data_IF_031106946038
#
_entry.id   IF_031106946038
#
_cell.length_a   1.000
_cell.length_b   1.000
_cell.length_c   1.000
_cell.angle_alpha   90.00
_cell.angle_beta   90.00
_cell.angle_gamma   90.00
#
_symmetry.space_group_name_H-M   'P 1'
#
loop_
_entity.id
_entity.type
_entity.pdbx_description
1 polymer ?
#
# COMPACT_ATOMS: atom_id res chain seq x y z
N UNK A 1 6.24 44.47 9.50
CA UNK A 1 6.70 43.80 11.27
C UNK A 1 5.38 43.95 11.96
N UNK A 2 4.36 42.67 11.87
CA UNK A 2 3.15 42.30 12.58
C UNK A 2 3.09 41.89 13.47
N UNK A 3 3.34 42.12 15.00
CA UNK A 3 3.02 41.17 16.22
C UNK A 3 1.80 40.35 16.22
N UNK A 4 2.22 38.92 16.57
CA UNK A 4 0.61 37.96 16.47
C UNK A 4 0.38 38.12 17.93
N UNK A 5 -0.32 39.47 18.37
CA UNK A 5 -0.88 39.36 19.61
C UNK A 5 -2.23 38.51 19.59
N UNK A 6 -2.26 37.83 21.00
CA UNK A 6 -3.56 36.98 21.30
C UNK A 6 -3.49 35.82 20.71
N UNK A 7 -3.14 34.53 21.61
CA UNK A 7 -3.32 33.16 21.63
C UNK A 7 -4.54 32.52 21.08
N UNK A 8 -4.63 33.46 19.67
CA UNK A 8 -5.67 32.40 18.62
C UNK A 8 -5.17 31.01 18.14
N UNK A 9 -5.25 30.24 18.96
CA UNK A 9 -5.30 28.99 18.52
C UNK A 9 -6.13 28.34 17.45
N UNK A 10 -7.28 29.35 17.49
CA UNK A 10 -8.67 28.83 16.42
C UNK A 10 -8.16 29.40 15.04
N UNK A 11 -7.08 29.91 14.76
CA UNK A 11 -6.65 29.86 13.37
C UNK A 11 -5.84 28.64 12.74
N UNK A 12 -4.76 28.19 13.34
CA UNK A 12 -4.05 27.17 13.56
C UNK A 12 -4.96 25.69 13.72
N UNK A 13 -6.29 25.52 14.39
CA UNK A 13 -7.21 24.58 14.46
C UNK A 13 -7.91 24.44 13.75
N UNK A 14 -8.36 25.58 12.68
CA UNK A 14 -8.85 25.82 11.40
C UNK A 14 -8.24 25.26 9.90
N UNK A 15 -6.93 25.94 10.62
CA UNK A 15 -6.36 25.03 9.15
C UNK A 15 -5.77 23.37 9.37
N UNK A 16 -5.41 22.85 10.49
CA UNK A 16 -5.59 21.86 10.59
C UNK A 16 -6.59 21.05 10.63
N UNK A 17 -7.87 21.44 10.73
CA UNK A 17 -9.53 21.42 10.83
C UNK A 17 -9.28 21.47 8.72
N UNK A 18 -9.17 22.07 8.45
CA UNK A 18 -8.92 21.92 7.08
C UNK A 18 -8.31 21.12 5.79
N UNK A 19 -6.60 20.66 6.64
CA UNK A 19 -5.83 19.60 6.04
C UNK A 19 -6.83 18.02 6.40
N UNK A 20 -6.95 17.95 7.44
CA UNK A 20 -7.78 17.13 7.91
C UNK A 20 -9.11 16.75 7.26
N UNK A 21 -10.22 17.66 6.88
CA UNK A 21 -11.03 17.31 5.69
C UNK A 21 -10.59 17.64 4.44
N UNK A 22 -9.64 18.01 3.89
CA UNK A 22 -8.94 17.73 2.70
C UNK A 22 -8.23 16.23 2.47
N UNK A 23 -7.57 16.10 3.21
CA UNK A 23 -6.59 14.66 3.55
C UNK A 23 -7.85 13.44 3.53
N UNK A 24 -9.08 13.75 4.67
CA UNK A 24 -10.09 12.91 4.59
C UNK A 24 -11.45 13.08 3.27
N UNK A 25 -11.38 13.59 2.31
CA UNK A 25 -11.38 14.06 0.92
C UNK A 25 -10.74 13.42 0.13
N UNK A 26 -9.34 13.33 -0.06
CA UNK A 26 -8.29 13.14 -0.61
C UNK A 26 -7.70 11.60 0.10
N UNK A 27 -7.97 10.88 0.83
CA UNK A 27 -7.98 9.71 1.69
C UNK A 27 -6.47 9.28 2.03
N UNK A 28 -5.52 10.83 2.78
CA UNK A 28 -3.98 10.88 3.30
C UNK A 28 -4.30 10.90 4.53
N UNK A 29 -4.98 10.71 5.72
CA UNK A 29 -4.49 11.10 7.01
C UNK A 29 -3.51 10.07 7.46
N UNK A 30 -2.45 10.47 8.07
CA UNK A 30 -1.37 10.06 9.36
C UNK A 30 -1.54 8.36 9.48
N UNK A 31 -0.97 7.75 8.98
CA UNK A 31 0.08 6.70 9.49
C UNK A 31 -0.22 5.91 10.02
N UNK A 32 -1.46 5.23 11.06
CA UNK A 32 -1.79 3.85 11.83
C UNK A 32 -2.78 3.45 11.94
N UNK A 33 -3.75 4.36 12.77
CA UNK A 33 -5.25 4.27 13.51
C UNK A 33 -5.69 4.71 11.77
N UNK A 34 -5.64 5.35 11.02
CA UNK A 34 -6.43 5.40 9.71
C UNK A 34 -5.89 4.14 8.44
N UNK A 35 -5.01 3.66 8.68
CA UNK A 35 -4.62 2.29 7.82
C UNK A 35 -5.54 1.25 8.27
N UNK A 36 -5.64 1.18 9.35
CA UNK A 36 -6.79 0.40 9.92
C UNK A 36 -8.41 0.28 9.79
N UNK A 37 -8.21 1.90 9.78
CA UNK A 37 -9.51 2.26 9.04
C UNK A 37 -9.92 1.80 7.98
N UNK A 38 -9.57 2.11 7.22
CA UNK A 38 -9.26 2.35 5.50
C UNK A 38 -9.28 0.56 4.79
N UNK A 39 -8.07 -0.31 6.00
CA UNK A 39 -8.45 -1.39 5.39
C UNK A 39 -9.63 -1.92 5.86
N UNK A 40 -10.59 -1.95 7.09
CA UNK A 40 -11.55 -2.13 7.65
C UNK A 40 -13.01 -2.11 6.84
N UNK A 41 -12.73 -0.46 6.00
CA UNK A 41 -13.54 0.14 5.38
C UNK A 41 -13.35 -0.99 3.34
N UNK A 42 -12.15 -1.09 3.25
CA UNK A 42 -12.32 -1.71 2.01
C UNK A 42 -12.91 -3.24 2.86
N UNK A 43 -12.31 -3.71 3.42
CA UNK A 43 -12.93 -5.36 3.81
C UNK A 43 -14.30 -5.54 3.74
N UNK A 44 -14.98 -4.62 4.71
CA UNK A 44 -16.48 -4.17 4.38
C UNK A 44 -17.60 -4.26 3.28
N UNK A 45 -16.27 -3.39 2.32
CA UNK A 45 -16.61 -3.54 0.70
C UNK A 45 -17.03 -4.56 -0.21
N UNK A 46 -15.79 -5.34 -0.07
CA UNK A 46 -15.58 -6.60 -0.78
C UNK A 46 -16.08 -7.53 0.00
N UNK A 47 -16.57 -7.28 1.36
CA UNK A 47 -17.32 -8.68 1.82
C UNK A 47 -18.88 -8.39 0.86
N UNK A 48 -19.30 -7.13 1.22
CA UNK A 48 -20.38 -6.90 0.15
C UNK A 48 -20.56 -7.37 -1.31
N UNK A 49 -19.37 -7.09 -1.75
CA UNK A 49 -19.09 -7.76 -3.20
C UNK A 49 -19.28 -8.97 -3.53
N UNK A 50 -18.57 -9.65 -2.85
CA UNK A 50 -18.48 -11.25 -2.01
C UNK A 50 -19.51 -11.55 -1.86
N UNK A 51 -21.11 -11.43 -1.11
CA UNK A 51 -21.96 -12.04 -1.13
C UNK A 51 -23.29 -12.05 -2.64
N UNK A 52 -22.70 -10.53 -3.49
CA UNK A 52 -23.25 -10.75 -4.48
C UNK A 52 -22.23 -11.92 -5.35
N UNK A 53 -21.41 -12.10 -5.31
CA UNK A 53 -20.46 -13.16 -6.12
C UNK A 53 -20.67 -14.39 -5.81
N UNK A 54 -21.19 -15.08 -4.52
CA UNK A 54 -22.00 -16.26 -4.22
C UNK A 54 -23.27 -16.08 -4.56
N UNK A 55 -24.66 -15.03 -5.00
CA UNK A 55 -25.52 -14.94 -5.43
C UNK A 55 -25.50 -15.21 -7.18
N UNK A 56 -24.60 -14.75 -7.39
CA UNK A 56 -24.02 -14.90 -9.01
C UNK A 56 -24.03 -16.18 -9.19
N UNK A 57 -23.06 -16.93 -8.70
CA UNK A 57 -22.81 -18.19 -8.70
C UNK A 57 -24.06 -19.79 -8.52
N UNK A 58 -25.22 -18.86 -7.64
CA UNK A 58 -26.20 -19.81 -7.36
C UNK A 58 -26.91 -20.17 -8.84
N UNK A 59 -27.04 -18.86 -9.48
CA UNK A 59 -27.49 -19.03 -11.12
C UNK A 59 -26.30 -20.03 -12.16
N UNK A 60 -25.42 -20.54 -11.42
CA UNK A 60 -24.83 -21.67 -12.36
C UNK A 60 -24.02 -20.57 -13.06
N UNK A 61 -23.46 -19.79 -13.19
CA UNK A 61 -22.85 -18.98 -13.82
C UNK A 61 -21.18 -19.89 -14.17
N UNK A 62 -20.91 -19.55 -15.79
CA UNK A 62 -19.65 -19.84 -16.21
C UNK A 62 -18.31 -19.49 -14.98
N UNK A 63 -17.66 -20.61 -15.01
CA UNK A 63 -16.38 -19.81 -13.72
C UNK A 63 -15.98 -18.20 -14.37
N UNK A 64 -15.72 -18.73 -15.94
CA UNK A 64 -14.86 -17.26 -16.62
C UNK A 64 -15.84 -16.23 -16.08
N UNK A 65 -16.89 -16.17 -15.95
CA UNK A 65 -17.85 -14.53 -15.67
C UNK A 65 -17.91 -14.55 -14.45
N UNK A 66 -17.60 -15.49 -13.17
CA UNK A 66 -17.19 -15.26 -12.01
C UNK A 66 -15.85 -14.65 -11.74
N UNK A 67 -14.85 -15.22 -12.41
CA UNK A 67 -13.64 -14.59 -12.23
C UNK A 67 -13.71 -13.00 -12.99
N UNK A 68 -14.25 -13.04 -14.09
CA UNK A 68 -14.36 -11.78 -14.75
C UNK A 68 -15.01 -10.20 -13.45
N UNK A 69 -15.88 -10.81 -12.64
CA UNK A 69 -17.06 -10.16 -11.72
C UNK A 69 -15.60 -10.02 -10.67
N UNK A 70 -15.11 -11.40 -10.21
CA UNK A 70 -14.02 -11.14 -9.17
C UNK A 70 -12.99 -9.91 -9.46
N UNK A 71 -12.58 -9.83 -10.66
CA UNK A 71 -11.44 -9.01 -10.85
C UNK A 71 -12.12 -7.37 -11.22
N UNK A 72 -13.11 -7.19 -11.93
CA UNK A 72 -13.65 -5.77 -11.99
C UNK A 72 -14.40 -5.42 -10.18
N UNK A 73 -14.98 -5.98 -9.35
CA UNK A 73 -15.21 -5.40 -8.12
C UNK A 73 -14.49 -5.94 -7.19
N UNK A 74 -14.07 -7.08 -6.41
CA UNK A 74 -13.27 -7.25 -5.77
C UNK A 74 -11.87 -6.84 -5.86
N UNK A 75 -11.43 -7.10 -7.00
CA UNK A 75 -9.74 -7.46 -6.86
C UNK A 75 -9.80 -5.62 -7.17
N UNK A 76 -10.59 -5.02 -7.64
CA UNK A 76 -9.87 -3.54 -8.54
C UNK A 76 -9.83 -2.60 -7.23
N UNK A 77 -11.23 -2.86 -6.17
CA UNK A 77 -11.24 -2.67 -4.61
C UNK A 77 -9.61 -2.71 -3.67
N UNK A 78 -9.88 -3.93 -3.92
CA UNK A 78 -8.70 -4.88 -2.93
C UNK A 78 -7.06 -4.34 -3.51
N UNK A 79 -6.94 -4.12 -4.96
CA UNK A 79 -6.09 -3.56 -5.14
C UNK A 79 -5.76 -2.05 -5.68
N UNK A 80 -6.56 -0.97 -4.96
CA UNK A 80 -6.51 0.30 -5.57
C UNK A 80 -5.76 0.71 -4.57
N UNK A 81 -4.68 1.77 -4.86
CA UNK A 81 -3.24 2.00 -4.81
C UNK A 81 -2.49 1.31 -3.39
N UNK A 82 -2.81 -0.23 -3.64
CA UNK A 82 -2.63 -1.21 -2.44
C UNK A 82 -0.76 -0.94 -2.30
N UNK A 83 -0.29 -0.38 -3.40
CA UNK A 83 1.65 0.24 -2.81
C UNK A 83 1.46 1.33 -1.49
N UNK A 84 0.28 2.07 -1.84
CA UNK A 84 0.59 2.88 -0.22
C UNK A 84 0.53 2.62 1.00
N UNK A 85 -0.79 1.64 0.92
CA UNK A 85 -1.34 0.67 2.53
C UNK A 85 -0.88 -0.31 2.63
N UNK A 86 -0.41 -1.06 2.04
CA UNK A 86 0.08 -2.28 2.33
C UNK A 86 0.87 -3.06 3.08
N UNK A 87 2.15 -2.02 2.77
CA UNK A 87 3.25 -2.19 3.77
C UNK A 87 3.10 -1.59 4.93
N UNK A 88 2.07 -0.18 5.03
CA UNK A 88 1.82 0.48 6.56
C UNK A 88 0.65 -0.43 7.14
N UNK A 89 0.23 -1.50 6.68
CA UNK A 89 -1.12 -2.06 7.27
C UNK A 89 -0.54 -3.16 8.50
N UNK A 90 -1.51 -3.20 9.31
CA UNK A 90 -1.03 -4.54 10.07
C UNK A 90 -1.03 -6.12 9.88
N UNK A 91 -1.02 -6.84 10.10
CA UNK A 91 -0.79 -8.17 9.60
C UNK A 91 -2.15 -8.46 9.94
N UNK A 92 -2.98 -8.55 10.97
CA UNK A 92 -4.47 -8.67 11.05
C UNK A 92 -5.34 -8.19 9.86
N UNK A 93 -4.78 -7.38 9.39
CA UNK A 93 -5.62 -6.65 8.37
C UNK A 93 -5.73 -7.15 7.16
N UNK A 94 -4.40 -7.20 6.52
CA UNK A 94 -3.85 -8.16 5.77
C UNK A 94 -4.26 -9.59 5.79
N UNK A 95 -4.63 -10.14 6.78
CA UNK A 95 -5.24 -11.59 6.99
C UNK A 95 -6.73 -11.50 6.57
N UNK A 96 -7.18 -9.96 7.15
CA UNK A 96 -8.61 -10.09 7.06
C UNK A 96 -8.90 -10.01 5.61
N UNK A 97 -8.55 -9.08 4.55
CA UNK A 97 -8.21 -8.93 3.51
C UNK A 97 -8.34 -10.15 2.66
N UNK A 98 -6.92 -11.08 2.71
CA UNK A 98 -6.60 -12.22 1.86
C UNK A 98 -7.49 -13.27 2.48
N UNK A 99 -8.73 -13.44 3.83
CA UNK A 99 -9.72 -14.07 3.09
C UNK A 99 -11.35 -14.07 2.54
N UNK A 100 -11.03 -12.63 2.16
CA UNK A 100 -11.82 -12.47 0.95
C UNK A 100 -11.54 -12.86 -0.26
N UNK A 101 -10.40 -13.04 -0.30
CA UNK A 101 -9.57 -13.54 -1.42
C UNK A 101 -9.85 -14.88 -1.39
N UNK A 102 -9.57 -15.70 -0.46
CA UNK A 102 -10.08 -17.26 -0.60
C UNK A 102 -11.27 -17.74 -0.39
N UNK A 103 -12.15 -16.67 -0.09
CA UNK A 103 -13.61 -17.21 -0.02
C UNK A 103 -14.07 -16.95 -1.52
N UNK A 104 -13.38 -16.11 -2.35
CA UNK A 104 -13.65 -15.86 -3.68
C UNK A 104 -13.28 -16.80 -4.59
N UNK A 105 -12.32 -17.52 -4.12
CA UNK A 105 -11.19 -18.20 -4.83
C UNK A 105 -12.50 -19.86 -4.92
N UNK A 106 -12.81 -20.09 -3.35
CA UNK A 106 -14.07 -20.81 -3.43
C UNK A 106 -14.88 -20.93 -3.84
N UNK A 107 -15.53 -19.79 -4.44
CA UNK A 107 -16.71 -19.32 -5.07
C UNK A 107 -16.89 -20.02 -6.54
N UNK A 108 -15.80 -19.36 -7.19
CA UNK A 108 -15.11 -19.26 -8.97
C UNK A 108 -14.47 -20.57 -8.99
N UNK A 109 -14.15 -21.32 -8.00
CA UNK A 109 -12.85 -22.42 -8.37
C UNK A 109 -12.02 -22.16 -8.90
N UNK A 110 -11.72 -21.00 -9.18
CA UNK A 110 -10.32 -21.24 -9.78
C UNK A 110 -9.31 -20.02 -9.20
N UNK A 111 -7.99 -20.42 -9.14
CA UNK A 111 -6.90 -20.25 -8.60
C UNK A 111 -6.73 -18.74 -8.99
N UNK A 112 -6.92 -18.16 -7.41
CA UNK A 112 -6.46 -16.30 -7.73
C UNK A 112 -5.32 -16.21 -7.19
N UNK A 113 -4.60 -15.09 -7.36
CA UNK A 113 -3.45 -14.26 -6.90
C UNK A 113 -3.52 -14.27 -5.41
N UNK A 114 -2.54 -14.49 -4.73
CA UNK A 114 -2.58 -13.88 -3.27
C UNK A 114 -2.35 -12.19 -3.14
N UNK A 115 -2.70 -11.58 -1.89
CA UNK A 115 -2.91 -10.18 -2.26
C UNK A 115 -1.27 -10.11 -1.49
N UNK A 116 -0.12 -10.36 -1.14
CA UNK A 116 1.24 -10.13 -0.94
C UNK A 116 1.62 -10.20 -2.52
N UNK A 117 1.47 -10.95 -3.46
CA UNK A 117 2.15 -11.25 -4.90
C UNK A 117 1.75 -10.09 -5.50
N UNK A 118 0.23 -10.15 -5.12
CA UNK A 118 -0.53 -8.38 -5.95
C UNK A 118 0.14 -7.34 -5.32
N UNK A 119 0.41 -7.06 -4.60
CA UNK A 119 1.21 -6.00 -4.29
C UNK A 119 2.87 -5.81 -4.30
N UNK A 120 3.60 -6.97 -4.40
CA UNK A 120 4.56 -7.44 -4.84
C UNK A 120 5.17 -6.76 -6.28
N UNK A 121 3.83 -7.39 -7.05
CA UNK A 121 3.49 -6.77 -8.69
C UNK A 121 3.79 -5.48 -9.16
N UNK A 122 2.56 -5.04 -8.27
CA UNK A 122 2.17 -3.47 -8.58
C UNK A 122 3.77 -2.38 -8.25
N UNK A 123 4.18 -2.84 -6.99
CA UNK A 123 5.30 -2.37 -6.92
C UNK A 123 6.23 -2.43 -7.93
N UNK A 124 6.41 -3.29 -8.33
CA UNK A 124 7.28 -3.89 -9.45
C UNK A 124 6.91 -3.12 -10.80
N UNK A 125 6.34 -3.12 -10.97
CA UNK A 125 5.64 -2.52 -12.50
C UNK A 125 5.78 -1.21 -12.30
N UNK A 126 5.40 -0.21 -10.87
CA UNK A 126 4.91 1.18 -10.51
C UNK A 126 6.56 1.54 -11.02
N UNK A 127 7.82 0.66 -9.81
CA UNK A 127 9.05 0.88 -10.00
C UNK A 127 10.07 0.86 -11.27
N UNK A 128 9.28 -0.10 -12.25
CA UNK A 128 10.04 0.01 -13.57
C UNK A 128 9.61 0.89 -14.50
N UNK A 129 8.27 1.66 -14.46
CA UNK A 129 7.65 3.00 -15.10
C UNK A 129 8.74 4.35 -14.08
N UNK A 130 9.26 4.31 -12.94
CA UNK A 130 9.76 5.45 -12.14
C UNK A 130 11.45 5.33 -12.92
N UNK A 131 11.96 4.46 -12.92
CA UNK A 131 13.30 4.73 -13.94
C UNK A 131 13.51 4.23 -15.30
N UNK A 132 12.08 3.78 -16.00
CA UNK A 132 12.33 4.61 -17.11
C UNK A 132 11.80 5.54 -17.59
N UNK A 133 11.31 6.59 -16.68
CA UNK A 133 10.74 7.89 -16.81
C UNK A 133 11.79 8.84 -16.00
N UNK A 134 13.04 9.15 -16.87
CA UNK A 134 14.03 9.96 -16.34
C UNK A 134 13.94 11.14 -16.55
N UNK A 135 12.89 11.91 -15.98
CA UNK A 135 12.15 13.35 -15.98
C UNK A 135 11.16 12.97 -14.47
N UNK A 136 10.78 12.26 -13.57
CA UNK A 136 10.55 11.49 -12.47
C UNK A 136 11.41 12.36 -11.73
N UNK A 137 11.36 12.72 -10.60
CA UNK A 137 11.66 13.14 -9.48
C UNK A 137 12.16 12.05 -8.85
N UNK A 138 11.87 10.81 -8.74
CA UNK A 138 12.10 9.83 -7.72
C UNK A 138 12.86 8.57 -8.52
N UNK A 139 13.85 8.93 -9.88
CA UNK A 139 13.61 8.39 -10.86
C UNK A 139 15.75 7.80 -10.39
N UNK A 140 16.30 9.07 -10.01
CA UNK A 140 17.31 8.93 -9.22
C UNK A 140 17.44 8.27 -8.12
N UNK A 141 16.28 7.97 -6.96
CA UNK A 141 16.40 7.25 -5.82
C UNK A 141 16.31 5.83 -6.10
N UNK A 142 15.84 5.47 -7.85
CA UNK A 142 15.63 4.02 -8.04
C UNK A 142 17.00 3.09 -9.36
N UNK A 143 17.74 2.34 -8.37
CA UNK A 143 19.02 1.84 -9.40
C UNK A 143 18.22 0.20 -9.78
N UNK A 144 18.00 0.06 -10.97
CA UNK A 144 17.53 -1.36 -11.54
C UNK A 144 18.90 -2.15 -11.17
N UNK A 145 19.09 -3.44 -10.12
CA UNK A 145 19.87 -4.32 -9.92
C UNK A 145 20.53 -5.05 -11.30
N UNK A 146 21.54 -5.68 -11.92
CA UNK A 146 22.23 -6.01 -12.62
C UNK A 146 20.98 -7.65 -12.94
N UNK A 147 20.35 -8.06 -12.07
CA UNK A 147 19.46 -9.59 -11.99
C UNK A 147 18.03 -8.78 -13.07
N UNK A 148 17.84 -7.26 -13.09
CA UNK A 148 16.74 -7.20 -13.71
C UNK A 148 15.30 -7.34 -13.37
N UNK A 149 15.58 -7.58 -12.14
CA UNK A 149 14.50 -8.19 -10.82
C UNK A 149 14.65 -7.41 -9.67
N UNK A 150 15.18 -6.43 -9.15
CA UNK A 150 15.49 -6.14 -8.25
C UNK A 150 15.96 -5.00 -8.40
N UNK A 151 15.30 -4.08 -7.85
CA UNK A 151 14.89 -2.80 -7.09
C UNK A 151 16.45 -2.15 -5.79
N UNK A 152 16.93 -1.09 -6.04
CA UNK A 152 18.00 -0.62 -5.07
C UNK A 152 17.37 0.46 -4.72
N UNK A 153 17.12 1.05 -3.65
CA UNK A 153 16.83 2.80 -3.47
C UNK A 153 18.11 3.11 -2.96
N UNK A 154 18.96 4.51 -3.82
CA UNK A 154 19.73 4.84 -3.43
C UNK A 154 19.10 6.30 -2.14
N UNK A 155 19.27 6.24 -1.05
CA UNK A 155 18.59 7.09 0.16
C UNK A 155 20.07 7.81 0.10
N UNK A 156 20.23 8.85 -0.94
CA UNK A 156 21.34 9.80 -0.84
C UNK A 156 20.42 11.15 -0.13
N UNK A 157 20.25 11.10 1.17
CA UNK A 157 20.60 12.21 1.43
C UNK A 157 20.35 12.41 2.86
N UNK A 158 21.36 12.10 3.70
CA UNK A 158 22.08 11.47 4.87
C UNK A 158 23.20 12.57 5.06
N UNK A 159 22.94 14.27 5.04
CA UNK A 159 24.18 14.96 5.30
C UNK A 159 23.82 16.02 5.95
N UNK A 160 23.26 16.69 6.86
CA UNK A 160 23.69 17.84 7.15
C UNK A 160 23.61 17.54 8.94
N UNK A 161 24.68 17.07 9.55
CA UNK A 161 24.69 17.62 11.20
C UNK A 161 25.90 16.81 11.32
N UNK A 162 27.40 17.36 10.93
CA UNK A 162 28.08 16.36 11.46
C UNK A 162 29.20 17.35 12.76
N UNK A 163 28.75 17.01 14.43
CA UNK A 163 29.99 17.20 14.63
C UNK A 163 29.43 16.57 16.25
N UNK A 164 30.70 15.36 16.91
CA UNK A 164 30.76 15.64 18.20
C UNK A 164 30.32 13.89 18.42
N UNK A 165 31.13 13.16 18.01
CA UNK A 165 31.68 11.87 18.50
C UNK A 165 32.60 12.49 19.98
N UNK A 166 32.84 11.39 20.76
CA UNK A 166 33.04 9.93 20.68
C UNK A 166 32.10 9.07 21.78
N UNK A 167 32.25 7.90 22.03
CA UNK A 167 32.92 6.61 21.47
C UNK A 167 31.92 4.94 21.48
N UNK A 168 31.78 4.28 20.55
CA UNK A 168 31.51 3.12 21.26
C UNK A 168 30.45 2.20 20.90
N UNK A 169 29.85 1.74 20.49
CA UNK A 169 29.52 0.56 20.41
C UNK A 169 28.77 0.00 19.15
N UNK A 170 29.50 -0.84 18.43
CA UNK A 170 28.79 -1.50 17.26
C UNK A 170 27.65 -2.11 17.51
N UNK A 171 26.90 -1.98 16.12
CA UNK A 171 25.77 -3.01 16.01
C UNK A 171 25.17 -2.49 14.42
N UNK A 172 24.72 -3.09 13.80
CA UNK A 172 24.69 -3.73 12.25
C UNK A 172 23.46 -2.79 11.82
N UNK A 173 23.70 -1.47 11.21
CA UNK A 173 22.01 -1.15 10.59
C UNK A 173 21.46 -2.12 10.01
N UNK A 174 20.29 -1.85 9.94
CA UNK A 174 19.03 -2.96 9.36
C UNK A 174 18.45 -2.38 8.24
N UNK A 175 19.72 -1.90 6.88
CA UNK A 175 18.86 -1.78 5.73
C UNK A 175 17.91 -2.40 5.60
N UNK A 176 16.59 -2.13 5.15
CA UNK A 176 15.39 -3.04 4.57
C UNK A 176 15.52 -3.30 3.32
N UNK A 177 16.78 -4.50 3.08
CA UNK A 177 16.52 -5.45 2.03
C UNK A 177 15.23 -6.07 1.78
N UNK A 178 14.51 -5.46 0.62
CA UNK A 178 12.96 -6.11 0.18
C UNK A 178 13.20 -7.47 -0.24
N UNK A 179 13.74 -8.38 0.31
CA UNK A 179 14.05 -10.14 -0.20
C UNK A 179 12.66 -10.67 -0.59
N UNK A 180 12.46 -10.93 -1.60
CA UNK A 180 11.63 -11.59 -2.43
C UNK A 180 12.53 -12.99 -2.71
N UNK A 181 11.84 -13.93 -1.81
CA UNK A 181 12.65 -15.65 -2.10
C UNK A 181 11.41 -16.43 -1.97
N UNK A 182 11.11 -16.63 -4.05
CA UNK A 182 10.23 -17.78 -3.95
C UNK A 182 10.74 -19.20 -3.36
N UNK A 183 9.97 -19.74 -2.41
CA UNK A 183 10.02 -21.09 -2.49
C UNK A 183 9.39 -21.66 -3.11
N UNK A 184 9.80 -22.82 -4.34
CA UNK A 184 9.48 -23.95 -4.64
C UNK A 184 9.64 -24.45 -5.36
N UNK A 185 10.55 -25.82 -5.15
CA UNK A 185 10.40 -27.12 -5.47
C UNK A 185 9.83 -28.10 -3.52
#
# INVERSE_FOLDING_TARGET
MGLISDNDERAYLEEIKHLENWCQENNLLLNDLSWSRHTNSLAKKTRQRLYHLRHLRDFRLPSKVLRNFYTCTIESILTGNITVWFGNSTKQDRQALQRVVRSAERITHTQLPDLQTIYHKRCQTKARRIVKDYTHPKNRLLSLLRSGKRFHSDDQDRETEEELLPTGHSGPESGELINCGDHHH
#
